data_IF_195787276036
#
_entry.id   IF_195787276036
#
_cell.length_a   1.000
_cell.length_b   1.000
_cell.length_c   1.000
_cell.angle_alpha   90.00
_cell.angle_beta   90.00
_cell.angle_gamma   90.00
#
_symmetry.space_group_name_H-M   'P 1'
#
loop_
_entity.id
_entity.type
_entity.pdbx_description
1 polymer ?
#
# COMPACT_ATOMS: atom_id res chain seq x y z
N UNK A 1 5.83 8.97 55.90
CA UNK A 1 5.20 9.90 55.04
C UNK A 1 5.31 10.91 54.07
N UNK A 2 5.51 10.77 52.87
CA UNK A 2 6.55 11.63 51.50
C UNK A 2 5.27 13.04 51.61
N UNK A 3 6.21 14.14 51.69
CA UNK A 3 5.52 15.54 51.44
C UNK A 3 5.95 15.49 49.89
N UNK A 4 4.85 15.62 48.89
CA UNK A 4 4.79 15.78 47.70
C UNK A 4 4.99 17.11 47.30
N UNK A 5 5.88 18.13 46.71
CA UNK A 5 6.35 19.43 45.97
C UNK A 5 5.48 19.91 44.87
N UNK A 6 4.56 20.59 45.41
CA UNK A 6 3.58 21.73 44.47
C UNK A 6 4.73 22.27 43.62
N UNK A 7 5.10 22.30 42.51
CA UNK A 7 5.90 22.85 41.63
C UNK A 7 5.67 22.94 39.92
N UNK A 8 4.92 24.01 39.96
CA UNK A 8 5.15 24.37 38.19
C UNK A 8 4.55 23.84 36.79
N UNK A 9 2.98 24.00 36.75
CA UNK A 9 2.63 24.25 35.51
C UNK A 9 3.25 24.38 34.52
N UNK A 10 3.48 23.83 33.79
CA UNK A 10 3.92 23.68 32.65
C UNK A 10 3.77 22.69 31.39
N UNK A 11 3.02 22.06 31.10
CA UNK A 11 2.43 21.32 30.27
C UNK A 11 2.82 21.55 28.33
N UNK A 12 4.30 21.56 27.73
CA UNK A 12 4.25 21.71 26.45
C UNK A 12 3.49 20.44 25.86
N UNK A 13 1.96 21.20 25.52
CA UNK A 13 1.04 20.67 24.92
C UNK A 13 2.40 19.50 23.51
N UNK A 14 1.92 18.23 23.21
CA UNK A 14 2.77 17.93 22.36
C UNK A 14 2.17 18.35 20.76
N UNK A 15 3.08 19.64 20.71
CA UNK A 15 3.00 19.84 19.36
C UNK A 15 2.64 18.85 18.51
N UNK A 16 1.76 19.27 17.31
CA UNK A 16 1.05 18.70 16.13
C UNK A 16 2.39 17.82 15.54
N UNK A 17 2.79 16.94 15.61
CA UNK A 17 4.06 16.49 14.97
C UNK A 17 3.12 15.58 13.93
N UNK A 18 2.96 16.72 12.90
CA UNK A 18 3.16 16.72 11.43
C UNK A 18 2.52 14.99 11.02
N UNK A 19 0.94 15.14 11.32
CA UNK A 19 0.05 14.13 10.07
C UNK A 19 0.71 14.45 8.83
N UNK A 20 1.69 13.87 8.43
CA UNK A 20 1.91 13.58 6.66
C UNK A 20 2.26 12.49 6.49
N UNK A 21 1.84 11.69 7.26
CA UNK A 21 1.73 10.33 6.81
C UNK A 21 0.52 10.56 5.54
N UNK A 22 1.21 11.10 4.36
CA UNK A 22 0.05 11.42 3.41
C UNK A 22 -0.82 10.67 3.38
N UNK A 23 -1.90 11.11 2.93
CA UNK A 23 -3.30 10.69 2.80
C UNK A 23 -3.12 9.19 1.80
N UNK A 24 -2.85 8.25 1.58
CA UNK A 24 -2.88 7.18 0.60
C UNK A 24 -3.58 6.08 1.23
N UNK A 25 -4.03 6.07 2.41
CA UNK A 25 -4.63 4.92 2.84
C UNK A 25 -6.30 4.88 2.81
N UNK A 26 -6.85 5.75 1.59
CA UNK A 26 -8.12 5.46 0.93
C UNK A 26 -8.15 4.57 -0.12
N UNK A 27 -6.41 4.57 -0.80
CA UNK A 27 -6.20 3.87 -1.89
C UNK A 27 -6.74 2.39 -1.48
N UNK A 28 -7.80 1.91 -1.70
CA UNK A 28 -8.02 0.45 -2.64
C UNK A 28 -6.85 -0.21 -2.47
N UNK A 29 -6.70 -0.89 -1.05
CA UNK A 29 -6.03 -2.33 -1.08
C UNK A 29 -5.82 -3.31 -2.27
N UNK A 30 -5.15 -2.81 -2.99
CA UNK A 30 -5.18 -3.57 -4.76
C UNK A 30 -4.35 -4.46 -4.31
N UNK A 31 -4.70 -5.69 -4.28
CA UNK A 31 -4.03 -6.50 -4.26
C UNK A 31 -3.10 -7.11 -5.48
N UNK A 32 -1.60 -7.04 -5.18
CA UNK A 32 -0.64 -7.15 -6.35
C UNK A 32 0.32 -8.29 -5.89
N UNK A 33 0.26 -8.74 -7.00
CA UNK A 33 1.30 -9.91 -7.29
C UNK A 33 2.75 -9.33 -7.77
N UNK A 34 3.62 -9.40 -6.37
CA UNK A 34 4.98 -8.84 -6.58
C UNK A 34 5.95 -9.64 -7.65
N UNK A 35 5.43 -11.11 -7.63
CA UNK A 35 6.61 -11.47 -8.79
C UNK A 35 6.27 -11.08 -10.40
N UNK A 36 5.14 -10.40 -10.60
CA UNK A 36 4.29 -9.98 -11.87
C UNK A 36 5.19 -8.43 -11.61
N UNK A 37 4.77 -7.70 -10.61
CA UNK A 37 5.32 -6.46 -10.39
C UNK A 37 6.50 -6.30 -10.43
N UNK A 38 7.62 -7.72 -9.74
CA UNK A 38 9.39 -7.23 -10.26
C UNK A 38 9.59 -7.54 -11.76
N UNK A 39 8.42 -7.84 -12.23
CA UNK A 39 8.69 -7.58 -13.90
C UNK A 39 8.46 -6.45 -14.38
N UNK A 40 7.73 -5.69 -13.62
CA UNK A 40 7.55 -4.40 -14.37
C UNK A 40 6.22 -3.88 -14.99
N UNK A 41 5.48 -5.15 -14.46
CA UNK A 41 3.79 -5.33 -14.68
C UNK A 41 2.80 -4.73 -13.68
N UNK A 42 1.78 -4.08 -13.82
CA UNK A 42 1.01 -3.45 -13.14
C UNK A 42 0.48 -4.44 -12.20
N UNK A 43 0.50 -6.04 -12.24
CA UNK A 43 0.18 -6.72 -11.34
C UNK A 43 -0.76 -6.92 -10.26
N UNK A 44 -2.01 -5.79 -10.61
CA UNK A 44 -3.46 -5.76 -9.64
C UNK A 44 -3.65 -7.15 -9.79
N UNK A 45 -4.44 -7.64 -9.09
CA UNK A 45 -5.13 -9.39 -8.80
C UNK A 45 -6.53 -8.87 -8.61
N UNK A 46 -7.08 -9.83 -9.33
CA UNK A 46 -8.57 -9.76 -9.09
C UNK A 46 -9.04 -11.21 -7.90
N UNK A 47 -9.35 -10.75 -6.96
CA UNK A 47 -9.72 -11.38 -6.03
C UNK A 47 -10.65 -12.48 -6.40
N UNK A 48 -12.00 -12.48 -7.10
CA UNK A 48 -12.95 -13.07 -7.11
C UNK A 48 -12.82 -14.12 -7.98
N UNK A 49 -11.74 -14.01 -8.86
CA UNK A 49 -11.26 -14.35 -9.85
C UNK A 49 -10.06 -15.36 -9.94
N UNK A 50 -9.14 -14.70 -8.89
CA UNK A 50 -8.11 -15.00 -8.92
C UNK A 50 -6.75 -14.30 -9.95
N UNK A 51 -7.25 -13.85 -11.33
CA UNK A 51 -6.71 -13.21 -12.29
C UNK A 51 -5.50 -12.34 -11.67
N UNK A 52 -4.65 -11.91 -12.88
CA UNK A 52 -3.61 -10.91 -12.57
C UNK A 52 -3.61 -9.98 -13.68
N UNK A 53 -3.05 -8.61 -13.90
CA UNK A 53 -3.09 -7.66 -14.61
C UNK A 53 -1.60 -7.78 -14.75
N UNK A 54 -1.07 -8.04 -16.24
CA UNK A 54 -0.12 -8.45 -16.98
C UNK A 54 0.08 -7.16 -17.73
N UNK A 55 -0.37 -5.85 -17.42
CA UNK A 55 0.09 -4.69 -18.11
C UNK A 55 0.74 -3.95 -17.71
N UNK A 56 1.69 -2.92 -17.92
CA UNK A 56 3.10 -2.44 -17.88
C UNK A 56 2.46 -1.25 -17.01
N UNK A 57 3.47 -0.88 -15.55
CA UNK A 57 3.07 -0.40 -14.78
C UNK A 57 2.63 0.84 -14.87
N UNK A 58 1.46 1.46 -14.75
CA UNK A 58 0.89 2.57 -15.18
C UNK A 58 0.30 2.74 -16.65
N UNK A 59 -0.28 1.38 -17.06
CA UNK A 59 -0.58 1.78 -18.17
C UNK A 59 -2.11 2.80 -18.33
N UNK A 60 -2.44 3.02 -19.29
CA UNK A 60 -3.66 3.72 -20.04
C UNK A 60 -4.75 2.09 -20.42
N UNK A 61 -5.66 3.26 -19.07
CA UNK A 61 -7.37 2.35 -19.07
C UNK A 61 -7.59 1.58 -18.45
N UNK A 62 -8.43 0.76 -18.23
CA UNK A 62 -8.47 -0.53 -17.20
C UNK A 62 -7.52 -2.19 -17.23
N UNK A 63 -7.56 -2.42 -16.52
CA UNK A 63 -6.62 -3.43 -16.02
C UNK A 63 -6.74 -4.71 -16.71
N UNK A 64 -6.22 -5.15 -17.42
CA UNK A 64 -6.16 -6.25 -18.27
C UNK A 64 -6.10 -7.48 -17.72
N UNK A 65 -6.76 -8.50 -16.61
CA UNK A 65 -6.74 -9.65 -16.63
C UNK A 65 -6.50 -10.83 -16.49
N UNK A 66 -5.43 -11.63 -16.77
CA UNK A 66 -5.71 -13.08 -17.33
C UNK A 66 -5.47 -13.83 -16.22
N UNK A 67 -5.28 -15.06 -16.62
CA UNK A 67 -5.53 -16.31 -15.88
C UNK A 67 -3.60 -16.20 -15.25
N UNK A 68 -3.69 -16.96 -14.02
CA UNK A 68 -2.45 -17.22 -13.54
C UNK A 68 -1.02 -17.70 -14.23
N UNK A 69 -2.17 -18.83 -15.16
CA UNK A 69 -0.71 -19.40 -15.63
C UNK A 69 -0.11 -18.36 -16.90
N UNK A 70 -0.95 -17.21 -17.30
CA UNK A 70 -0.64 -16.34 -18.20
C UNK A 70 0.21 -15.08 -17.65
N UNK A 71 -0.10 -14.69 -15.87
CA UNK A 71 0.88 -13.87 -15.42
C UNK A 71 1.38 -14.65 -15.02
N UNK A 72 2.30 -15.95 -14.56
CA UNK A 72 3.17 -16.88 -14.56
C UNK A 72 4.30 -16.51 -15.36
N UNK A 73 3.78 -16.73 -17.19
CA UNK A 73 4.70 -16.71 -17.82
C UNK A 73 5.57 -15.58 -18.17
N UNK A 74 4.50 -14.33 -17.78
CA UNK A 74 4.79 -12.61 -17.37
C UNK A 74 6.07 -12.56 -16.06
N UNK A 75 5.49 -13.44 -15.51
CA UNK A 75 6.91 -13.29 -14.14
C UNK A 75 7.79 -14.29 -14.60
N UNK A 76 8.07 -14.88 -15.59
CA UNK A 76 9.51 -15.96 -15.63
C UNK A 76 10.43 -15.14 -17.00
N UNK A 77 9.75 -14.32 -17.42
CA UNK A 77 10.65 -13.40 -18.30
C UNK A 77 10.94 -11.98 -17.91
#
# INVERSE_FOLDING_TARGET
MNSQEDHASGSPRPAGQKETAQDLSSTHVTHVREDVAMAGRCANVHLPTGRTCTLPVRHPGSCNFVGPEDAEDVAVH
#
